data_IF_115901368643
#
_entry.id   IF_115901368643
#
_cell.length_a   1.000
_cell.length_b   1.000
_cell.length_c   1.000
_cell.angle_alpha   90.00
_cell.angle_beta   90.00
_cell.angle_gamma   90.00
#
_symmetry.space_group_name_H-M   'P 1'
#
loop_
_entity.id
_entity.type
_entity.pdbx_description
1 polymer ?
#
# COMPACT_ATOMS: atom_id res chain seq x y z
N UNK A 1 -4.36 -28.59 -9.52
CA UNK A 1 -3.40 -29.64 -8.97
C UNK A 1 -2.81 -29.23 -8.18
N UNK A 2 -3.36 -28.83 -6.46
CA UNK A 2 -2.00 -28.11 -5.29
C UNK A 2 -1.40 -29.78 -5.49
N UNK A 3 -0.06 -30.02 -5.70
CA UNK A 3 0.50 -30.76 -5.17
C UNK A 3 1.44 -30.26 -4.06
N UNK A 4 1.54 -31.41 -2.87
CA UNK A 4 1.75 -31.80 -1.83
C UNK A 4 2.93 -32.31 -1.70
N UNK A 5 4.41 -32.16 -0.95
CA UNK A 5 4.84 -32.94 -0.63
C UNK A 5 5.51 -32.57 0.80
N UNK A 6 5.73 -33.73 1.14
CA UNK A 6 6.20 -34.09 2.74
C UNK A 6 7.63 -34.26 2.44
N UNK A 7 8.42 -33.33 3.07
CA UNK A 7 10.30 -33.38 3.30
C UNK A 7 10.12 -33.64 4.92
N UNK A 8 10.86 -34.28 5.00
CA UNK A 8 11.28 -34.85 6.44
C UNK A 8 12.59 -34.31 6.99
N UNK A 9 13.06 -33.69 8.26
CA UNK A 9 14.16 -33.33 8.68
C UNK A 9 15.62 -33.71 7.92
N UNK A 10 16.41 -32.79 7.69
CA UNK A 10 17.30 -32.90 7.16
C UNK A 10 17.41 -33.59 5.62
N UNK A 11 15.89 -34.00 5.14
CA UNK A 11 16.19 -34.52 3.95
C UNK A 11 15.84 -33.72 2.50
N UNK A 12 16.36 -34.02 1.73
CA UNK A 12 15.96 -32.88 0.42
C UNK A 12 14.95 -33.75 -0.42
N UNK A 13 13.90 -33.22 -1.57
CA UNK A 13 13.37 -33.47 -1.79
C UNK A 13 13.69 -32.60 -3.34
N UNK A 14 13.47 -33.03 -4.78
CA UNK A 14 13.66 -32.75 -6.09
C UNK A 14 11.94 -32.13 -6.42
N UNK A 15 11.19 -31.53 -6.72
CA UNK A 15 10.34 -31.64 -7.25
C UNK A 15 10.42 -30.69 -8.54
N UNK A 16 9.44 -31.58 -9.19
CA UNK A 16 10.03 -31.85 -11.31
C UNK A 16 8.63 -30.91 -11.36
N UNK A 17 8.61 -30.28 -12.60
CA UNK A 17 7.32 -29.62 -12.94
C UNK A 17 7.34 -29.07 -14.67
N UNK A 18 6.24 -28.96 -14.86
CA UNK A 18 6.21 -29.21 -17.00
C UNK A 18 5.67 -27.60 -16.79
N UNK A 19 6.30 -26.56 -17.68
CA UNK A 19 5.25 -25.19 -17.95
C UNK A 19 5.48 -26.19 -19.61
N UNK A 20 3.83 -25.85 -19.91
CA UNK A 20 2.98 -25.95 -20.78
C UNK A 20 3.10 -24.38 -21.72
N UNK A 21 4.19 -24.34 -22.56
CA UNK A 21 3.94 -23.39 -23.85
C UNK A 21 3.15 -23.06 -24.36
N UNK A 22 2.33 -22.14 -24.92
CA UNK A 22 1.12 -21.68 -25.84
C UNK A 22 1.34 -22.61 -27.19
N UNK A 23 0.55 -22.68 -27.80
CA UNK A 23 1.00 -23.48 -28.85
C UNK A 23 0.95 -22.32 -29.86
N UNK A 24 0.07 -21.01 -30.00
CA UNK A 24 0.76 -20.06 -30.55
C UNK A 24 1.54 -19.34 -30.21
N UNK A 25 2.19 -18.69 -31.24
CA UNK A 25 3.60 -17.67 -31.00
C UNK A 25 3.26 -16.33 -30.24
N UNK A 26 3.50 -16.04 -29.29
CA UNK A 26 3.37 -15.21 -28.67
C UNK A 26 4.56 -13.93 -28.57
N UNK A 27 4.17 -12.63 -28.83
CA UNK A 27 5.28 -11.36 -28.19
C UNK A 27 5.28 -11.11 -26.93
N UNK A 28 6.59 -10.39 -26.77
CA UNK A 28 6.84 -10.03 -25.57
C UNK A 28 7.19 -10.71 -24.71
N UNK A 29 6.62 -10.55 -23.06
CA UNK A 29 6.23 -11.23 -21.73
C UNK A 29 5.53 -11.95 -21.13
N UNK A 30 5.43 -13.35 -20.91
CA UNK A 30 4.31 -14.16 -19.69
C UNK A 30 4.91 -13.75 -18.33
N UNK A 31 4.35 -13.66 -17.24
CA UNK A 31 5.16 -13.87 -15.97
C UNK A 31 4.27 -14.70 -15.11
N UNK A 32 4.83 -15.80 -14.50
CA UNK A 32 4.28 -16.60 -13.81
C UNK A 32 4.68 -16.74 -12.45
N UNK A 33 4.43 -17.36 -11.46
CA UNK A 33 5.48 -18.26 -10.53
C UNK A 33 5.14 -18.92 -10.08
N UNK A 34 6.41 -19.71 -9.27
CA UNK A 34 5.91 -21.27 -8.56
C UNK A 34 6.02 -20.80 -6.69
N UNK A 35 4.83 -20.68 -6.22
CA UNK A 35 5.10 -20.03 -4.89
C UNK A 35 4.54 -21.73 -4.08
N UNK A 36 5.76 -21.63 -3.03
CA UNK A 36 6.20 -22.81 -2.10
C UNK A 36 5.66 -22.54 -0.87
N UNK A 37 4.38 -22.91 0.01
CA UNK A 37 3.89 -22.83 1.06
C UNK A 37 3.81 -23.87 2.10
N UNK A 38 4.17 -23.71 3.43
CA UNK A 38 4.70 -24.59 4.15
C UNK A 38 3.65 -24.95 5.01
N UNK A 39 2.19 -26.06 4.65
CA UNK A 39 1.39 -26.38 5.50
C UNK A 39 1.32 -26.12 6.93
N UNK A 40 0.65 -25.76 7.26
CA UNK A 40 0.32 -25.95 9.07
C UNK A 40 -0.41 -27.01 9.46
N UNK A 41 0.09 -28.08 10.45
CA UNK A 41 -1.00 -29.20 10.39
C UNK A 41 -1.74 -28.45 11.86
N UNK A 42 -3.61 -28.56 11.27
CA UNK A 42 -4.26 -28.23 12.30
C UNK A 42 -4.22 -27.90 13.92
N UNK A 43 -3.93 -29.25 14.78
CA UNK A 43 -3.12 -29.44 15.76
C UNK A 43 -2.39 -28.13 16.51
N UNK A 44 -1.80 -26.99 15.69
CA UNK A 44 -1.47 -26.50 16.18
C UNK A 44 -1.67 -24.85 16.51
N UNK A 45 -2.72 -24.73 16.25
CA UNK A 45 -4.26 -23.57 16.20
C UNK A 45 -4.47 -23.43 17.24
N UNK A 46 -3.92 -23.17 18.26
CA UNK A 46 -4.58 -22.75 20.00
C UNK A 46 -5.34 -21.30 19.36
N UNK A 47 -6.75 -21.24 19.69
CA UNK A 47 -7.08 -19.67 19.25
C UNK A 47 -7.06 -18.71 19.58
N UNK A 48 -5.38 -18.61 20.49
CA UNK A 48 -5.01 -17.17 20.18
C UNK A 48 -3.76 -16.96 19.96
N UNK A 49 -2.74 -17.66 19.30
CA UNK A 49 -1.63 -17.70 18.72
C UNK A 49 -1.48 -16.89 17.68
N UNK A 50 -0.47 -15.95 17.52
CA UNK A 50 -0.74 -15.65 16.23
C UNK A 50 0.23 -16.08 15.65
N UNK A 51 0.38 -17.09 13.69
CA UNK A 51 1.08 -18.23 13.16
C UNK A 51 1.94 -17.36 12.06
N UNK A 52 2.67 -17.44 12.05
CA UNK A 52 3.29 -16.76 10.93
C UNK A 52 3.49 -18.08 9.52
N UNK A 53 3.24 -18.13 8.58
CA UNK A 53 3.44 -18.40 7.22
C UNK A 53 4.64 -18.25 6.69
N UNK A 54 5.43 -18.74 6.10
CA UNK A 54 6.24 -18.39 5.13
C UNK A 54 6.29 -18.88 3.90
N UNK A 55 6.43 -18.18 2.72
CA UNK A 55 5.75 -18.57 1.62
C UNK A 55 7.37 -18.37 0.59
N UNK A 56 7.71 -19.28 -0.18
CA UNK A 56 8.74 -19.34 -0.97
C UNK A 56 8.16 -18.81 -2.59
N UNK A 57 8.39 -18.00 -3.53
CA UNK A 57 7.81 -17.39 -4.02
C UNK A 57 9.36 -17.64 -5.56
N UNK A 58 9.12 -18.38 -6.51
CA UNK A 58 10.16 -18.05 -7.98
C UNK A 58 9.29 -17.61 -9.15
N UNK A 59 9.94 -16.86 -9.40
CA UNK A 59 9.27 -15.81 -10.79
C UNK A 59 9.57 -16.92 -11.68
N UNK A 60 8.62 -16.97 -12.80
CA UNK A 60 8.96 -17.06 -13.85
C UNK A 60 8.73 -16.20 -14.89
N UNK A 61 9.40 -16.24 -16.20
CA UNK A 61 9.48 -15.20 -17.16
C UNK A 61 9.60 -16.35 -18.33
N UNK A 62 8.68 -15.95 -19.36
CA UNK A 62 8.84 -16.73 -20.39
C UNK A 62 8.77 -15.53 -21.69
N UNK A 63 9.77 -15.73 -22.61
CA UNK A 63 9.47 -14.72 -23.69
C UNK A 63 9.98 -15.66 -25.20
N UNK A 64 9.68 -15.26 -25.76
CA UNK A 64 9.32 -15.94 -27.43
C UNK A 64 10.62 -15.14 -28.54
N UNK A 65 10.17 -14.50 -28.37
CA UNK A 65 10.47 -13.45 -29.88
C UNK A 65 11.85 -12.52 -30.06
N UNK A 66 12.56 -12.97 -28.67
CA UNK A 66 13.96 -12.29 -28.69
C UNK A 66 13.93 -10.53 -28.60
N UNK A 67 13.11 -10.17 -28.45
CA UNK A 67 12.85 -8.83 -28.48
C UNK A 67 12.84 -7.95 -27.06
N UNK A 68 13.68 -6.93 -26.73
CA UNK A 68 13.25 -6.27 -25.57
C UNK A 68 11.99 -6.19 -24.72
N UNK A 69 12.56 -6.75 -23.34
CA UNK A 69 11.33 -7.03 -22.85
C UNK A 69 10.63 -5.67 -22.12
N UNK A 70 11.60 -5.01 -21.76
CA UNK A 70 11.97 -3.76 -21.06
C UNK A 70 11.00 -2.18 -21.83
N UNK A 71 11.04 -2.93 -23.22
CA UNK A 71 10.78 -1.49 -23.94
C UNK A 71 9.52 -1.64 -24.42
N UNK A 72 8.77 -0.17 -24.97
CA UNK A 72 7.79 -0.11 -25.63
C UNK A 72 6.71 -0.51 -24.57
N UNK A 73 6.45 -0.79 -23.35
CA UNK A 73 5.93 -0.25 -22.49
C UNK A 73 4.42 0.69 -22.55
N UNK A 74 3.71 0.65 -21.87
CA UNK A 74 2.39 2.18 -21.93
C UNK A 74 1.28 2.26 -21.03
N UNK A 75 1.22 3.25 -20.20
CA UNK A 75 0.66 3.18 -19.50
C UNK A 75 -0.30 3.91 -19.66
N UNK A 76 -1.77 3.60 -19.18
CA UNK A 76 -2.69 4.96 -19.04
C UNK A 76 -3.41 4.92 -17.38
N UNK A 77 -3.58 6.37 -17.39
CA UNK A 77 -4.70 6.70 -16.33
C UNK A 77 -5.93 5.96 -16.39
N UNK A 78 -6.17 4.89 -15.54
CA UNK A 78 -7.71 3.69 -15.70
C UNK A 78 -8.51 4.59 -14.90
N UNK A 79 -8.61 4.84 -13.44
CA UNK A 79 -9.16 4.96 -12.52
C UNK A 79 -8.44 5.59 -11.67
N UNK A 80 -9.10 6.44 -11.11
CA UNK A 80 -9.28 7.68 -9.91
C UNK A 80 -10.35 7.16 -9.05
N UNK A 81 -10.28 7.33 -7.41
CA UNK A 81 -11.00 7.00 -6.67
C UNK A 81 -10.27 7.04 -5.07
N UNK A 82 -11.71 6.95 -3.85
CA UNK A 82 -10.93 6.78 -2.91
C UNK A 82 -11.30 5.31 -1.94
N UNK A 83 -10.29 4.43 -1.22
CA UNK A 83 -10.29 3.76 -0.94
C UNK A 83 -10.24 3.54 0.61
N UNK A 84 -10.10 2.54 1.52
CA UNK A 84 -9.52 2.01 2.57
C UNK A 84 -8.24 0.85 2.06
N UNK A 85 -7.38 1.35 2.51
CA UNK A 85 -5.47 0.80 2.35
C UNK A 85 -5.26 0.82 3.79
N UNK A 86 -4.67 -0.61 4.07
CA UNK A 86 -4.31 -1.05 5.43
C UNK A 86 -5.36 -0.02 6.91
N UNK A 87 -6.58 0.00 6.43
CA UNK A 87 -6.96 0.88 7.35
C UNK A 87 -7.03 2.05 7.60
N UNK A 88 -6.42 2.70 6.28
CA UNK A 88 -6.68 3.90 6.11
C UNK A 88 -7.23 4.83 5.18
N UNK A 89 -8.28 5.39 4.83
CA UNK A 89 -8.81 6.10 3.61
C UNK A 89 -7.75 6.71 2.94
N UNK A 90 -7.14 6.35 1.21
CA UNK A 90 -6.44 6.83 0.74
C UNK A 90 -7.22 7.29 -0.46
N UNK A 91 -6.78 8.28 -1.51
CA UNK A 91 -7.02 8.62 -3.07
C UNK A 91 -6.20 7.41 -3.85
N UNK A 92 -6.74 6.51 -4.71
CA UNK A 92 -6.23 5.46 -5.47
C UNK A 92 -6.04 5.70 -6.94
N UNK A 93 -4.83 5.48 -7.36
CA UNK A 93 -5.04 6.17 -8.75
C UNK A 93 -4.62 4.68 -9.24
N UNK A 94 -5.14 4.22 -10.03
CA UNK A 94 -4.81 3.19 -10.88
C UNK A 94 -4.43 3.11 -12.23
N UNK A 95 -3.54 2.42 -12.56
CA UNK A 95 -2.69 2.85 -14.23
C UNK A 95 -2.58 1.20 -14.42
N UNK A 96 -3.00 0.85 -15.83
CA UNK A 96 -3.09 -0.10 -16.88
C UNK A 96 -1.64 0.46 -17.54
N UNK A 97 -1.00 -0.87 -17.54
CA UNK A 97 0.26 -1.75 -18.54
C UNK A 97 -0.65 -2.36 -19.47
N UNK A 98 -1.03 -2.28 -20.85
CA UNK A 98 -1.61 -2.67 -21.75
C UNK A 98 -0.76 -3.65 -22.86
N UNK A 99 0.60 -3.32 -22.55
CA UNK A 99 1.43 -4.04 -23.47
C UNK A 99 2.21 -5.37 -22.74
N UNK A 100 2.69 -6.33 -23.49
CA UNK A 100 3.20 -7.38 -22.96
C UNK A 100 4.57 -7.34 -22.44
N UNK A 101 4.45 -6.25 -22.33
CA UNK A 101 6.46 -5.63 -22.29
C UNK A 101 6.60 -4.82 -20.89
N UNK A 102 7.91 -5.11 -20.05
CA UNK A 102 7.72 -4.90 -18.41
C UNK A 102 7.83 -3.09 -18.86
N UNK A 103 7.58 -2.27 -17.81
CA UNK A 103 8.16 -0.68 -17.26
C UNK A 103 9.01 -0.73 -16.44
N UNK A 104 9.77 -0.53 -16.41
CA UNK A 104 11.31 -0.53 -15.44
C UNK A 104 11.65 1.04 -14.63
N UNK A 105 11.74 1.11 -13.87
CA UNK A 105 12.44 2.62 -12.85
C UNK A 105 11.67 3.80 -13.29
N UNK A 106 10.32 3.65 -13.28
CA UNK A 106 9.35 4.51 -13.51
C UNK A 106 9.31 5.49 -12.09
N UNK A 107 9.65 6.59 -12.19
CA UNK A 107 8.68 8.02 -11.36
C UNK A 107 7.34 8.35 -11.91
N UNK A 108 6.71 7.91 -10.62
CA UNK A 108 5.77 8.39 -10.78
C UNK A 108 5.29 9.43 -9.35
N UNK A 109 4.61 10.41 -10.23
CA UNK A 109 4.38 11.83 -9.55
C UNK A 109 2.69 11.88 -9.39
N UNK A 110 2.14 11.42 -8.26
CA UNK A 110 0.73 12.13 -8.06
C UNK A 110 0.50 13.53 -7.45
N UNK A 111 -0.22 14.34 -7.18
CA UNK A 111 -0.34 14.61 -6.43
C UNK A 111 -2.02 15.43 -6.63
N UNK A 112 -2.98 16.07 -5.49
CA UNK A 112 -3.96 16.23 -5.57
C UNK A 112 -4.48 18.08 -5.33
N UNK A 113 -5.58 17.80 -5.86
CA UNK A 113 -5.62 19.71 -5.98
C UNK A 113 -7.93 19.45 -5.71
N UNK A 114 -8.45 20.86 -5.06
CA UNK A 114 -9.67 20.51 -5.28
C UNK A 114 -10.03 21.05 -6.84
N UNK A 115 -11.16 20.62 -7.15
CA UNK A 115 -11.47 21.32 -8.62
C UNK A 115 -11.64 22.57 -8.98
N UNK A 116 -10.78 23.31 -9.69
CA UNK A 116 -10.74 24.50 -9.91
C UNK A 116 -9.77 25.16 -9.29
N UNK A 117 -8.85 25.08 -8.26
CA UNK A 117 -8.11 25.43 -7.37
C UNK A 117 -6.85 24.82 -7.85
N UNK A 118 -5.29 25.70 -8.10
CA UNK A 118 -3.98 25.15 -8.17
C UNK A 118 -3.09 24.86 -6.69
N UNK A 119 -4.23 25.09 -5.48
CA UNK A 119 -3.21 24.52 -4.22
C UNK A 119 -3.27 23.08 -4.31
N UNK A 120 -2.26 22.20 -3.84
CA UNK A 120 -1.84 21.25 -3.80
C UNK A 120 -2.03 20.75 -2.51
N UNK A 121 -2.90 20.01 -2.26
CA UNK A 121 -3.61 19.41 -0.95
C UNK A 121 -2.76 18.15 -0.40
N UNK A 122 -2.06 17.75 -1.28
CA UNK A 122 -1.46 15.87 -1.08
C UNK A 122 -0.46 15.98 -2.65
N UNK A 123 0.97 15.42 -2.12
CA UNK A 123 1.53 14.85 -3.25
C UNK A 123 2.45 13.75 -2.58
N UNK A 124 2.54 12.82 -3.73
CA UNK A 124 3.67 11.72 -3.79
C UNK A 124 4.34 11.40 -4.52
N UNK A 125 5.43 11.25 -4.36
CA UNK A 125 6.44 10.65 -5.58
C UNK A 125 6.87 9.25 -4.98
N UNK A 126 6.81 8.38 -5.88
CA UNK A 126 7.76 7.01 -5.75
C UNK A 126 8.55 7.04 -7.81
N UNK A 127 9.51 6.09 -7.00
CA UNK A 127 10.35 6.25 -8.12
C UNK A 127 10.89 4.75 -8.16
N UNK A 128 11.38 4.51 -9.19
CA UNK A 128 12.47 2.83 -9.11
C UNK A 128 11.00 1.85 -9.12
N UNK A 129 9.41 2.66 -9.97
CA UNK A 129 8.33 1.71 -9.51
C UNK A 129 8.82 0.51 -11.18
N UNK A 130 8.47 -0.55 -11.11
CA UNK A 130 8.21 -1.77 -12.13
C UNK A 130 6.48 -1.68 -12.26
N UNK A 131 5.96 -1.84 -13.33
CA UNK A 131 5.19 -2.17 -13.58
C UNK A 131 4.85 -3.68 -14.75
N UNK A 132 4.44 -4.13 -14.03
CA UNK A 132 4.43 -6.02 -15.05
C UNK A 132 3.79 -5.71 -16.02
N UNK A 133 4.19 -6.46 -17.36
CA UNK A 133 3.40 -6.83 -18.42
C UNK A 133 1.40 -6.73 -18.21
N UNK A 134 0.86 -6.48 -19.17
CA UNK A 134 -0.84 -6.50 -19.18
C UNK A 134 -1.16 -6.35 -17.78
N UNK A 135 -1.07 -5.74 -17.11
CA UNK A 135 -1.29 -5.51 -15.26
C UNK A 135 -1.82 -4.01 -15.11
N UNK A 136 -2.90 -4.34 -14.03
CA UNK A 136 -2.96 -2.83 -13.29
C UNK A 136 -1.37 -2.66 -12.53
N UNK A 137 -1.70 -1.47 -12.01
CA UNK A 137 -0.73 -0.96 -10.91
C UNK A 137 -1.62 0.01 -10.11
N UNK A 138 -2.21 -0.15 -8.74
CA UNK A 138 -2.71 1.12 -8.04
C UNK A 138 -1.40 1.53 -6.88
N UNK A 139 -1.54 2.96 -7.29
CA UNK A 139 -0.84 3.44 -6.26
C UNK A 139 -1.54 4.26 -5.24
N UNK A 140 -1.54 4.33 -3.66
CA UNK A 140 -2.07 5.19 -2.88
C UNK A 140 -1.55 6.43 -2.40
N UNK A 141 -2.61 7.44 -2.64
CA UNK A 141 -2.19 9.06 -1.53
C UNK A 141 -2.96 8.74 -0.74
N UNK A 142 -2.03 8.53 0.25
CA UNK A 142 -2.47 8.68 1.85
C UNK A 142 -3.05 9.51 1.98
N UNK A 143 -4.21 9.60 2.58
CA UNK A 143 -4.79 10.87 3.66
C UNK A 143 -3.83 11.64 4.84
N UNK A 144 -3.20 10.68 5.31
CA UNK A 144 -2.36 10.70 7.31
C UNK A 144 -4.19 11.54 7.28
N UNK A 145 -3.25 13.17 8.21
CA UNK A 145 -3.85 14.18 8.58
C UNK A 145 -4.55 15.26 7.93
N UNK A 146 -4.57 14.76 6.40
CA UNK A 146 -5.52 15.83 5.66
C UNK A 146 -6.98 15.60 5.48
N UNK A 147 -7.56 16.56 6.06
CA UNK A 147 -9.14 16.30 6.03
C UNK A 147 -9.54 16.80 4.79
N UNK A 148 -10.10 15.96 3.54
CA UNK A 148 -10.52 15.97 2.96
C UNK A 148 -12.08 16.56 2.90
N UNK A 149 -13.15 17.45 3.19
CA UNK A 149 -14.10 17.70 2.94
C UNK A 149 -14.96 16.98 1.47
N UNK A 150 -16.32 16.64 2.04
CA UNK A 150 -17.11 16.50 0.16
C UNK A 150 -17.25 17.17 -0.59
N UNK A 151 -16.77 16.85 -1.83
CA UNK A 151 -16.50 17.82 -2.72
C UNK A 151 -16.19 16.66 -3.99
N UNK A 152 -15.42 17.75 -5.23
CA UNK A 152 -14.83 17.10 -6.33
C UNK A 152 -13.28 17.90 -6.19
N UNK A 153 -12.66 17.04 -6.55
CA UNK A 153 -11.14 16.74 -6.56
C UNK A 153 -10.57 16.62 -7.72
N UNK A 154 -9.14 16.66 -8.24
CA UNK A 154 -8.77 16.66 -9.54
C UNK A 154 -7.28 15.70 -8.88
N UNK A 155 -7.01 15.06 -9.62
CA UNK A 155 -5.70 13.82 -9.46
C UNK A 155 -4.75 14.32 -10.49
N UNK A 156 -3.85 15.07 -10.14
CA UNK A 156 -2.82 15.14 -11.59
C UNK A 156 -1.73 14.20 -11.17
N UNK A 157 -1.29 13.53 -12.30
CA UNK A 157 -0.43 12.19 -12.23
C UNK A 157 0.63 12.95 -13.49
N UNK A 158 2.04 12.39 -13.10
CA UNK A 158 3.02 12.58 -14.26
C UNK A 158 3.80 11.10 -13.81
N UNK A 159 4.44 10.95 -14.68
CA UNK A 159 4.81 9.50 -15.16
C UNK A 159 6.30 9.58 -15.96
N UNK A 160 7.17 9.38 -15.80
CA UNK A 160 8.55 9.26 -16.70
C UNK A 160 9.10 7.55 -16.10
N UNK A 161 9.81 7.32 -17.49
CA UNK A 161 10.73 6.14 -17.71
C UNK A 161 11.24 6.28 -18.91
N UNK A 162 12.34 6.27 -18.82
CA UNK A 162 13.40 6.56 -19.51
C UNK A 162 13.21 8.00 -20.12
N UNK A 163 13.60 7.85 -21.25
CA UNK A 163 13.13 8.93 -22.27
C UNK A 163 11.42 9.25 -22.68
N UNK A 164 10.63 8.51 -21.73
CA UNK A 164 9.34 8.09 -21.92
C UNK A 164 8.65 9.02 -20.97
N UNK A 165 7.40 10.16 -21.23
CA UNK A 165 7.00 11.20 -20.29
C UNK A 165 5.19 10.73 -20.50
N UNK A 166 4.07 10.98 -19.18
CA UNK A 166 2.64 10.61 -19.06
C UNK A 166 2.25 11.54 -18.41
N UNK A 167 1.44 12.48 -18.97
CA UNK A 167 0.51 13.40 -18.09
C UNK A 167 -0.69 13.41 -18.18
N UNK A 168 -1.45 13.01 -16.96
CA UNK A 168 -2.79 12.93 -16.63
C UNK A 168 -3.33 14.25 -15.83
N UNK A 169 -4.93 14.58 -16.33
CA UNK A 169 -5.64 14.91 -14.96
C UNK A 169 -7.25 14.38 -15.43
N UNK A 170 -7.21 14.02 -13.81
CA UNK A 170 -8.69 13.16 -13.37
C UNK A 170 -9.37 13.65 -12.33
N UNK A 171 -10.79 13.96 -12.51
CA UNK A 171 -11.58 14.35 -11.78
C UNK A 171 -12.16 13.35 -11.04
N UNK A 172 -12.37 13.35 -9.48
CA UNK A 172 -13.35 12.51 -8.78
C UNK A 172 -14.14 13.17 -7.77
N UNK A 173 -14.84 12.62 -7.16
CA UNK A 173 -15.90 13.31 -6.50
C UNK A 173 -15.69 12.20 -4.84
N UNK A 174 -15.75 13.07 -3.96
CA UNK A 174 -15.62 12.21 -2.80
C UNK A 174 -17.45 12.80 -1.48
N UNK A 175 -18.07 11.66 -1.51
CA UNK A 175 -19.41 11.46 -0.94
C UNK A 175 -19.13 11.98 0.48
N UNK A 176 -20.54 12.15 1.41
CA UNK A 176 -20.81 12.84 2.63
C UNK A 176 -20.52 11.04 3.11
N UNK A 177 -20.95 10.53 2.67
CA UNK A 177 -21.11 8.57 2.87
C UNK A 177 -20.02 8.64 3.34
N UNK A 178 -18.43 8.39 1.80
CA UNK A 178 -17.68 8.08 2.12
C UNK A 178 -17.06 8.46 3.17
N UNK A 179 -16.58 9.82 3.50
CA UNK A 179 -16.27 10.24 4.78
C UNK A 179 -16.46 9.66 6.29
N UNK A 180 -18.28 9.33 6.59
CA UNK A 180 -18.36 8.71 7.33
C UNK A 180 -17.84 7.08 7.15
N UNK A 181 -17.61 6.50 6.26
CA UNK A 181 -17.43 4.60 6.53
C UNK A 181 -15.80 5.40 6.53
N UNK A 182 -15.27 6.53 6.21
CA UNK A 182 -14.38 6.43 7.33
C UNK A 182 -13.38 6.82 8.71
N UNK A 183 -14.61 7.72 8.82
CA UNK A 183 -14.82 7.83 10.74
C UNK A 183 -14.91 6.46 11.34
N UNK A 184 -15.51 5.57 10.54
CA UNK A 184 -15.89 4.61 11.52
C UNK A 184 -15.33 3.57 11.75
N UNK A 185 -14.20 3.28 9.86
CA UNK A 185 -13.68 2.53 10.26
C UNK A 185 -11.98 2.19 10.25
N UNK A 186 -11.48 3.57 10.26
CA UNK A 186 -10.07 4.25 11.32
C UNK A 186 -10.23 3.79 12.44
N UNK A 187 -9.50 3.39 12.96
CA UNK A 187 -9.04 2.99 14.24
C UNK A 187 -8.78 4.12 14.83
N UNK A 188 -9.74 4.51 16.23
CA UNK A 188 -9.43 6.25 16.67
C UNK A 188 -8.42 6.05 17.16
N UNK A 189 -7.24 6.36 16.72
CA UNK A 189 -6.16 6.59 17.66
C UNK A 189 -6.72 7.62 18.94
N UNK A 190 -7.14 7.03 20.13
CA UNK A 190 -7.57 7.29 21.37
C UNK A 190 -5.98 8.79 21.30
N UNK A 191 -6.46 9.83 21.17
CA UNK A 191 -5.63 10.72 21.56
C UNK A 191 -5.78 10.45 23.04
N UNK A 192 -5.30 9.61 23.94
CA UNK A 192 -5.18 9.54 25.58
C UNK A 192 -5.00 11.03 25.66
N UNK A 193 -5.60 11.62 26.42
CA UNK A 193 -5.25 12.63 27.24
C UNK A 193 -4.49 13.22 28.23
N UNK A 194 -3.49 12.62 28.42
CA UNK A 194 -2.12 12.46 28.77
C UNK A 194 -2.01 13.97 29.30
N UNK A 195 -3.06 14.84 29.24
CA UNK A 195 -1.98 16.40 29.50
C UNK A 195 -2.98 16.79 30.75
N UNK A 196 -4.31 16.22 31.26
CA UNK A 196 -4.51 16.18 32.22
C UNK A 196 -4.08 15.87 33.53
N UNK A 197 -3.58 14.41 33.56
CA UNK A 197 -3.28 13.83 35.18
C UNK A 197 -2.10 14.56 35.67
N UNK A 198 -1.42 15.31 35.08
CA UNK A 198 0.10 15.82 35.11
C UNK A 198 -0.13 16.59 35.70
N UNK A 199 -1.06 18.10 35.42
CA UNK A 199 -1.47 19.31 36.16
C UNK A 199 -2.32 18.99 37.52
N UNK A 200 -3.21 18.13 37.76
CA UNK A 200 -3.51 17.87 39.21
C UNK A 200 -2.50 17.41 39.95
N UNK A 201 -1.20 16.55 39.78
CA UNK A 201 -0.46 15.88 40.56
C UNK A 201 0.23 17.52 40.73
N UNK A 202 0.46 17.92 39.83
CA UNK A 202 1.73 18.75 40.15
C UNK A 202 0.95 20.19 41.04
N UNK A 203 0.08 20.56 41.02
CA UNK A 203 -0.97 21.13 42.11
C UNK A 203 -1.07 20.49 43.20
N UNK A 204 -1.76 19.52 43.60
CA UNK A 204 -1.14 18.70 45.02
C UNK A 204 0.10 18.87 45.80
N UNK A 205 0.91 18.42 44.62
CA UNK A 205 2.25 18.85 45.27
C UNK A 205 2.66 20.48 45.76
N UNK A 206 2.25 20.88 45.41
CA UNK A 206 2.92 22.24 45.54
C UNK A 206 1.59 23.43 46.42
N UNK A 207 0.50 22.05 46.44
CA UNK A 207 -0.33 23.13 48.00
C UNK A 207 0.02 21.70 49.30
N UNK A 208 0.61 21.13 48.93
CA UNK A 208 1.06 19.93 50.12
C UNK A 208 2.59 20.83 50.60
N UNK A 209 3.12 21.10 49.78
CA UNK A 209 4.37 21.63 49.94
C UNK A 209 4.19 23.52 50.86
N UNK A 210 3.21 24.20 50.46
CA UNK A 210 2.72 25.60 51.07
C UNK A 210 2.29 25.18 52.19
N UNK A 211 1.51 24.50 52.24
CA UNK A 211 0.93 24.02 54.13
C UNK A 211 2.12 23.25 54.76
N UNK A 212 2.72 22.61 54.58
CA UNK A 212 4.68 22.15 54.93
C UNK A 212 4.97 23.36 55.68
N UNK A 213 5.19 24.41 54.91
CA UNK A 213 6.18 25.72 55.01
C UNK A 213 5.50 26.54 55.78
N UNK A 214 3.92 26.65 55.62
CA UNK A 214 3.27 27.48 57.10
C UNK A 214 3.57 27.20 58.35
N UNK A 215 2.97 25.47 58.51
CA UNK A 215 2.77 24.83 59.94
C UNK A 215 4.45 24.91 60.21
N UNK A 216 5.57 25.04 59.75
CA UNK A 216 6.85 24.94 60.13
C UNK A 216 6.84 26.79 60.53
N UNK A 217 6.76 27.49 59.99
CA UNK A 217 6.77 29.32 60.42
C UNK A 217 5.49 29.44 61.87
N UNK A 218 5.04 28.78 62.12
CA UNK A 218 4.12 28.73 63.44
C UNK A 218 4.81 28.00 64.50
N UNK A 219 5.74 27.49 64.51
CA UNK A 219 6.22 27.06 65.96
C UNK A 219 7.77 27.95 66.74
#
# INVERSE_FOLDING_TARGET
>A
KEATVTVKNFEEKIVNYEIKIPKEPFSGVKLGALRFIKQLEDESLTSNQFTSTYAYTISVMLTEDKQPFDEGAELQLKKVGTTISAGQPVVQVTYQNRQPKVMKEATITNWLTKKGQTKELLKKVQADVTVAPNSLLAMDLPLNDVVLPAGTYTVHSQVSAGNREWQWRKDFTITQTQIKQWSTNTPSAKRQPFLLVGSSAMVLVVVSIYFYLKKSRTK
#
